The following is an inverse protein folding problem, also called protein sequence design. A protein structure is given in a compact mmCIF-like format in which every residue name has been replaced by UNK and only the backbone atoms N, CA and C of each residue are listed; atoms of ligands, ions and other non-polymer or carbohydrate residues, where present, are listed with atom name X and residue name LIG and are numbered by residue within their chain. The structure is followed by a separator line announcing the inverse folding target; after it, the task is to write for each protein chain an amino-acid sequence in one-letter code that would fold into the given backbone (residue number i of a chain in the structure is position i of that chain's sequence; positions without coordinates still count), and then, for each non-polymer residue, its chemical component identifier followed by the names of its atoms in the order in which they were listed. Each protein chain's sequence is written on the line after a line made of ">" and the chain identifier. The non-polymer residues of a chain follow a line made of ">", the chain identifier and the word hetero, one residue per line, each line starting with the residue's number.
data_IF_113118762269
#
_entry.id   IF_113118762269
#
_cell.length_a   1.000
_cell.length_b   1.000
_cell.length_c   1.000
_cell.angle_alpha   90.00
_cell.angle_beta   90.00
_cell.angle_gamma   90.00
#
_symmetry.space_group_name_H-M   'P 1'
#
loop_
_entity.id
_entity.type
_entity.pdbx_description
1 polymer ?
#
# COMPACT_ATOMS: atom_id res chain seq x y z
N UNK A 1 30.27 -31.55 21.98
CA UNK A 1 28.56 -31.03 22.13
C UNK A 1 27.70 -30.42 21.20
N UNK A 2 27.30 -31.09 19.97
CA UNK A 2 25.96 -30.61 19.17
C UNK A 2 25.59 -30.14 19.57
N UNK A 3 24.92 -28.69 18.19
CA UNK A 3 24.11 -27.48 18.88
C UNK A 3 23.33 -27.51 17.39
N UNK A 4 22.01 -27.79 17.72
CA UNK A 4 20.82 -28.20 16.87
C UNK A 4 19.71 -27.28 17.23
N UNK A 5 18.34 -27.00 16.14
CA UNK A 5 17.55 -26.38 16.29
C UNK A 5 16.29 -27.11 15.85
N UNK A 6 15.42 -27.46 16.95
CA UNK A 6 13.73 -28.41 16.69
C UNK A 6 12.86 -27.26 16.70
N UNK A 7 11.77 -27.24 16.05
CA UNK A 7 10.86 -26.35 16.06
C UNK A 7 10.09 -27.58 16.95
N UNK A 8 8.61 -27.00 18.04
CA UNK A 8 8.25 -27.33 18.93
C UNK A 8 7.44 -26.33 19.06
N UNK A 9 6.65 -27.14 19.26
CA UNK A 9 4.75 -26.16 20.41
C UNK A 9 5.39 -25.49 21.44
N UNK A 10 5.97 -26.10 22.55
CA UNK A 10 6.32 -26.17 23.68
C UNK A 10 7.65 -26.12 23.50
N UNK A 11 8.37 -26.26 25.63
CA UNK A 11 9.49 -26.48 25.63
C UNK A 11 10.20 -28.31 26.10
N UNK A 12 8.79 -28.55 26.96
CA UNK A 12 8.06 -30.08 27.39
C UNK A 12 8.47 -30.82 26.12
N UNK A 13 7.45 -30.07 25.03
CA UNK A 13 7.44 -31.25 23.65
C UNK A 13 8.59 -31.38 22.84
N UNK A 14 9.59 -30.25 23.07
CA UNK A 14 10.59 -30.16 22.39
C UNK A 14 11.75 -30.84 23.22
N UNK A 15 11.63 -31.41 24.60
CA UNK A 15 12.34 -32.25 25.27
C UNK A 15 11.87 -33.67 25.27
N UNK A 16 10.67 -33.77 24.66
CA UNK A 16 10.19 -35.39 24.63
C UNK A 16 10.68 -36.01 23.28
N UNK A 17 10.46 -35.23 22.38
CA UNK A 17 10.85 -35.27 21.29
C UNK A 17 12.56 -35.67 20.69
N UNK A 18 13.18 -34.92 21.16
CA UNK A 18 14.96 -35.19 21.78
C UNK A 18 15.33 -36.40 22.22
N UNK A 19 14.26 -36.66 23.22
CA UNK A 19 14.33 -37.88 23.84
C UNK A 19 13.77 -38.92 23.19
N UNK A 20 13.14 -38.67 22.57
CA UNK A 20 12.74 -40.11 21.73
C UNK A 20 14.11 -40.09 20.66
N UNK A 21 14.67 -39.38 20.07
CA UNK A 21 16.02 -39.63 19.26
C UNK A 21 17.08 -40.03 19.94
N UNK A 22 17.11 -40.09 21.42
CA UNK A 22 17.86 -41.09 22.27
C UNK A 22 19.19 -39.72 22.44
N UNK A 23 18.35 -38.21 22.22
CA UNK A 23 19.77 -37.32 22.31
C UNK A 23 19.24 -36.67 24.16
N UNK A 24 20.45 -36.46 24.62
CA UNK A 24 20.58 -36.11 25.93
C UNK A 24 20.46 -34.15 25.91
N UNK A 25 19.83 -33.34 25.96
CA UNK A 25 19.92 -32.12 26.25
C UNK A 25 20.14 -31.71 27.57
N UNK A 26 21.56 -31.15 27.18
CA UNK A 26 22.35 -30.02 28.51
C UNK A 26 21.63 -29.02 28.81
N UNK A 27 21.14 -28.14 27.72
CA UNK A 27 20.43 -26.58 27.49
C UNK A 27 19.57 -26.68 27.05
N UNK A 28 18.26 -25.96 26.59
CA UNK A 28 17.60 -25.73 26.43
C UNK A 28 16.73 -24.22 26.19
N UNK A 29 17.18 -23.67 25.11
CA UNK A 29 16.88 -22.27 24.93
C UNK A 29 15.61 -21.90 23.83
N UNK A 30 14.82 -21.30 24.48
CA UNK A 30 13.52 -20.54 23.07
C UNK A 30 14.06 -19.77 22.42
N UNK A 31 14.44 -19.82 21.05
CA UNK A 31 14.98 -19.10 20.60
C UNK A 31 13.67 -18.32 19.65
N UNK A 32 13.06 -17.31 20.25
CA UNK A 32 12.04 -16.68 19.49
C UNK A 32 11.95 -16.69 18.00
N UNK A 33 11.39 -17.39 17.22
CA UNK A 33 11.38 -17.31 15.85
C UNK A 33 11.40 -16.61 15.20
N UNK A 34 12.86 -16.50 14.24
CA UNK A 34 12.51 -14.95 13.46
C UNK A 34 11.32 -14.51 13.29
N UNK A 35 10.74 -13.12 13.65
CA UNK A 35 9.72 -12.55 13.35
C UNK A 35 9.65 -12.19 11.77
N UNK A 36 9.22 -11.97 11.26
CA UNK A 36 8.51 -12.15 9.53
C UNK A 36 9.35 -10.74 9.81
N UNK A 37 10.03 -10.37 8.77
CA UNK A 37 10.62 -8.73 8.73
C UNK A 37 9.79 -8.05 8.23
N UNK A 38 8.61 -8.35 7.64
CA UNK A 38 7.56 -7.83 6.93
C UNK A 38 6.46 -6.93 8.66
N UNK A 39 6.74 -7.84 9.73
CA UNK A 39 5.53 -7.14 11.00
C UNK A 39 5.70 -5.60 11.59
N UNK A 40 6.69 -4.87 10.92
CA UNK A 40 6.86 -3.62 11.38
C UNK A 40 6.61 -2.59 10.82
N UNK A 41 5.77 -2.99 9.55
CA UNK A 41 5.40 -1.74 8.47
C UNK A 41 4.15 -1.95 9.12
N UNK A 42 3.49 -0.85 10.13
CA UNK A 42 2.87 0.05 10.77
C UNK A 42 2.78 1.16 9.72
N UNK A 43 1.57 0.75 8.63
CA UNK A 43 1.11 1.54 7.53
C UNK A 43 -0.01 2.30 8.82
N UNK A 44 0.28 3.07 9.10
CA UNK A 44 -0.40 4.36 10.33
C UNK A 44 -1.08 5.15 9.14
N UNK A 45 -2.44 4.45 8.52
CA UNK A 45 -3.13 4.39 7.36
C UNK A 45 -3.38 5.96 7.37
N UNK A 46 -2.14 5.95 5.62
CA UNK A 46 -2.39 7.46 4.93
C UNK A 46 -3.53 7.80 5.09
N UNK A 47 -4.29 8.91 4.72
CA UNK A 47 -5.64 9.43 4.70
C UNK A 47 -5.12 9.63 3.01
N UNK A 48 -6.16 8.78 2.23
CA UNK A 48 -6.73 8.83 0.91
C UNK A 48 -7.31 9.94 0.49
N UNK A 49 -7.15 10.50 -0.77
CA UNK A 49 -8.31 11.97 -0.64
C UNK A 49 -9.46 11.38 -1.19
N UNK A 50 -9.71 10.18 -1.39
CA UNK A 50 -11.33 9.43 -0.81
C UNK A 50 -11.60 9.77 0.38
N UNK A 51 -10.82 9.12 1.99
CA UNK A 51 -11.20 9.51 2.83
C UNK A 51 -11.37 11.51 3.38
N UNK A 52 -11.02 11.84 2.50
CA UNK A 52 -10.90 13.39 3.05
C UNK A 52 -11.85 14.25 2.31
N UNK A 53 -12.74 13.60 0.83
CA UNK A 53 -13.56 13.84 0.12
C UNK A 53 -15.20 13.55 1.21
N UNK A 54 -14.79 12.36 1.16
CA UNK A 54 -15.90 11.61 2.33
C UNK A 54 -16.14 12.48 3.58
N UNK A 55 -15.20 12.75 4.45
CA UNK A 55 -15.08 13.70 5.53
C UNK A 55 -15.53 14.75 5.49
N UNK A 56 -15.44 15.79 3.91
CA UNK A 56 -15.32 16.94 3.68
C UNK A 56 -17.11 16.95 3.30
N UNK A 57 -17.52 15.79 2.93
CA UNK A 57 -19.21 15.70 2.30
C UNK A 57 -19.79 15.78 3.23
N UNK A 58 -19.42 14.53 4.41
CA UNK A 58 -20.32 14.52 5.29
C UNK A 58 -20.46 15.80 6.89
N UNK A 59 -19.70 16.16 6.62
CA UNK A 59 -19.31 17.39 7.51
C UNK A 59 -20.29 18.81 6.66
N UNK A 60 -19.79 18.68 5.78
CA UNK A 60 -20.79 20.19 4.87
C UNK A 60 -22.66 19.71 5.07
N UNK A 61 -23.10 18.13 4.49
CA UNK A 61 -24.31 18.18 5.28
C UNK A 61 -24.53 18.22 6.67
N UNK A 62 -23.99 17.95 7.61
CA UNK A 62 -24.01 18.17 9.23
C UNK A 62 -24.45 19.50 8.84
N UNK A 63 -23.63 20.62 8.64
CA UNK A 63 -23.30 21.54 8.75
C UNK A 63 -24.97 22.52 8.26
N UNK A 64 -25.03 21.76 6.98
CA UNK A 64 -26.33 22.28 6.24
C UNK A 64 -27.36 22.01 6.90
N UNK A 65 -27.88 20.81 7.69
CA UNK A 65 -28.72 20.08 8.61
C UNK A 65 -28.75 21.00 9.73
N UNK A 66 -28.04 22.10 10.17
CA UNK A 66 -27.57 23.07 11.23
C UNK A 66 -26.92 22.47 12.46
N UNK A 67 -26.43 21.29 12.00
CA UNK A 67 -25.74 20.30 13.10
C UNK A 67 -24.32 21.36 13.93
N UNK A 68 -24.08 21.38 15.13
CA UNK A 68 -22.80 22.24 16.00
C UNK A 68 -21.94 21.72 14.85
N UNK A 69 -20.90 22.56 14.82
CA UNK A 69 -20.03 22.02 14.26
C UNK A 69 -18.74 21.19 14.94
N UNK A 70 -18.34 21.09 16.11
CA UNK A 70 -18.26 20.43 17.19
C UNK A 70 -18.47 18.55 17.46
N UNK A 71 -20.01 18.73 17.29
CA UNK A 71 -20.72 17.65 17.33
C UNK A 71 -20.75 16.60 15.96
N UNK A 72 -20.37 17.61 14.81
CA UNK A 72 -20.50 16.93 13.29
C UNK A 72 -18.83 16.81 13.60
N UNK A 73 -18.02 17.06 13.79
CA UNK A 73 -16.30 16.46 14.21
C UNK A 73 -16.07 15.40 15.07
N UNK A 74 -16.71 15.57 15.83
CA UNK A 74 -16.86 14.14 16.83
C UNK A 74 -18.06 13.09 16.67
N UNK A 75 -18.53 13.39 15.90
CA UNK A 75 -19.76 12.05 15.22
C UNK A 75 -18.66 11.43 14.34
N UNK A 76 -17.68 12.69 12.90
CA UNK A 76 -17.30 11.98 12.02
C UNK A 76 -15.76 11.13 12.59
N UNK A 77 -15.64 11.77 13.92
CA UNK A 77 -14.10 10.83 14.69
C UNK A 77 -14.81 9.24 15.14
N UNK A 78 -15.55 9.31 15.14
CA UNK A 78 -16.33 7.85 15.84
C UNK A 78 -16.06 7.30 14.88
N UNK A 79 -17.08 7.53 13.74
CA UNK A 79 -17.22 7.39 11.93
C UNK A 79 -15.70 6.51 11.05
N UNK A 80 -14.88 7.14 11.56
CA UNK A 80 -13.76 7.47 10.91
C UNK A 80 -13.01 6.20 11.02
N UNK A 81 -12.72 4.95 10.33
CA UNK A 81 -12.11 3.65 10.55
C UNK A 81 -10.47 3.99 10.76
N UNK A 82 -9.89 4.97 10.04
CA UNK A 82 -8.21 4.69 10.16
C UNK A 82 -8.14 5.70 11.35
N UNK A 83 -7.17 4.89 12.38
CA UNK A 83 -7.30 5.69 13.61
C UNK A 83 -6.01 6.64 13.98
N UNK A 84 -5.50 6.78 12.38
CA UNK A 84 -4.32 7.97 12.19
C UNK A 84 -5.59 9.28 11.72
N UNK A 85 -6.49 8.97 11.13
CA UNK A 85 -7.29 9.76 11.13
C UNK A 85 -8.06 10.42 11.94
N UNK A 86 -9.00 9.08 12.60
CA UNK A 86 -9.65 9.82 13.65
C UNK A 86 -8.74 10.75 14.47
N UNK A 87 -7.49 10.08 15.64
CA UNK A 87 -6.87 11.03 16.07
C UNK A 87 -6.96 12.64 16.14
N UNK A 88 -6.97 12.63 14.33
CA UNK A 88 -6.39 13.96 13.67
C UNK A 88 -8.01 14.77 14.18
N UNK A 89 -8.44 14.45 13.58
CA UNK A 89 -10.43 15.01 13.83
C UNK A 89 -10.66 15.03 15.04
N UNK A 90 -10.60 13.83 16.24
CA UNK A 90 -10.50 14.67 17.34
C UNK A 90 -9.90 15.45 18.33
N UNK A 91 -8.12 15.71 17.44
CA UNK A 91 -7.80 17.41 18.42
C UNK A 91 -8.53 18.38 17.69
N UNK A 92 -8.60 18.02 16.37
CA UNK A 92 -9.88 19.38 15.45
C UNK A 92 -11.07 19.63 16.22
N UNK A 93 -11.83 18.40 16.62
CA UNK A 93 -12.62 18.69 17.44
C UNK A 93 -12.75 19.56 18.91
N UNK A 94 -11.72 19.20 19.59
CA UNK A 94 -11.14 19.54 20.82
C UNK A 94 -10.72 21.50 20.93
N UNK A 95 -9.71 21.51 19.76
CA UNK A 95 -9.73 23.49 19.36
C UNK A 95 -10.35 23.77 18.96
N UNK A 96 -11.78 23.55 17.93
CA UNK A 96 -12.95 24.23 17.72
C UNK A 96 -13.78 24.26 18.97
N UNK A 97 -13.89 23.22 19.86
CA UNK A 97 -14.47 23.29 20.82
C UNK A 97 -13.48 24.58 22.39
N UNK A 98 -12.67 24.68 21.66
CA UNK A 98 -11.65 25.31 22.90
C UNK A 98 -12.10 27.09 22.13
N UNK A 99 -12.97 27.21 21.20
CA UNK A 99 -12.56 28.22 20.37
C UNK A 99 -11.84 28.73 19.26
N UNK A 100 -11.51 27.94 18.65
CA UNK A 100 -10.54 28.07 17.66
C UNK A 100 -10.68 27.94 16.43
N UNK A 101 -11.27 29.01 15.13
CA UNK A 101 -11.71 28.26 13.80
C UNK A 101 -10.87 27.02 13.24
N UNK A 102 -12.15 27.10 12.50
CA UNK A 102 -12.07 25.22 12.00
C UNK A 102 -10.47 25.32 11.31
N UNK A 103 -10.72 26.82 10.22
CA UNK A 103 -9.70 26.57 9.29
C UNK A 103 -8.47 26.51 9.60
N UNK A 104 -8.16 27.43 10.94
CA UNK A 104 -6.94 27.34 11.53
C UNK A 104 -6.85 25.96 12.53
N UNK A 105 -7.45 25.40 13.01
CA UNK A 105 -7.30 24.04 13.41
C UNK A 105 -6.84 23.17 12.36
N UNK A 106 -7.67 23.01 11.25
CA UNK A 106 -7.10 22.11 10.12
C UNK A 106 -5.37 22.56 9.84
N UNK A 107 -5.27 23.76 9.66
CA UNK A 107 -3.75 24.34 9.16
C UNK A 107 -2.73 23.40 9.72
N UNK A 108 -3.08 23.35 11.41
CA UNK A 108 -1.88 22.34 12.28
C UNK A 108 -1.70 21.14 11.39
N UNK A 109 -2.46 20.96 10.01
CA UNK A 109 -2.06 19.10 9.49
C UNK A 109 -1.94 19.07 8.21
N UNK A 110 -0.51 20.06 7.30
CA UNK A 110 -0.70 20.45 6.20
C UNK A 110 -0.23 19.76 5.26
N UNK A 111 0.38 18.16 6.29
CA UNK A 111 0.14 17.06 5.09
C UNK A 111 -1.12 15.94 4.73
N UNK A 112 -2.24 16.88 5.60
CA UNK A 112 -3.86 16.23 5.31
C UNK A 112 -4.48 17.05 4.72
N UNK A 113 -4.25 18.68 5.00
CA UNK A 113 -5.34 19.60 4.80
C UNK A 113 -4.04 20.80 4.04
N UNK A 114 -4.22 20.70 2.76
CA UNK A 114 -3.59 21.85 2.23
C UNK A 114 -3.85 22.54 2.54
N UNK A 115 -3.14 23.94 2.22
CA UNK A 115 -3.32 25.04 2.48
C UNK A 115 -4.40 25.71 1.36
N UNK A 116 -4.72 24.90 0.14
CA UNK A 116 -5.23 25.84 -0.90
C UNK A 116 -7.03 25.24 -0.13
N UNK A 117 -7.33 23.96 0.34
CA UNK A 117 -8.56 23.73 1.39
C UNK A 117 -8.91 24.49 2.74
N UNK A 118 -7.49 24.75 3.13
CA UNK A 118 -7.45 25.82 4.69
C UNK A 118 -7.87 27.30 4.47
N UNK A 119 -7.44 27.70 3.27
CA UNK A 119 -7.54 28.89 2.85
C UNK A 119 -9.12 29.27 2.11
N UNK A 120 -9.87 28.12 1.34
CA UNK A 120 -11.29 28.19 1.14
C UNK A 120 -12.39 27.89 2.27
N UNK A 121 -11.69 27.23 3.33
CA UNK A 121 -12.78 27.54 4.51
C UNK A 121 -12.76 28.18 5.12
N UNK A 122 -11.79 28.82 5.35
CA UNK A 122 -11.27 30.41 6.04
C UNK A 122 -12.07 31.47 5.25
N UNK A 123 -11.97 31.42 4.03
CA UNK A 123 -13.05 31.79 3.12
C UNK A 123 -14.75 32.18 3.40
N UNK A 124 -15.04 31.26 3.34
CA UNK A 124 -16.26 30.00 3.84
C UNK A 124 -16.71 30.20 5.49
N UNK A 125 -15.46 30.39 6.53
CA UNK A 125 -16.02 31.05 7.60
C UNK A 125 -15.93 32.29 7.37
N UNK A 126 -15.90 33.37 6.91
CA UNK A 126 -15.80 34.79 6.83
C UNK A 126 -16.91 34.97 6.60
N UNK A 127 -17.26 34.62 5.29
CA UNK A 127 -18.78 34.83 4.53
C UNK A 127 -20.04 34.09 5.10
N UNK A 128 -19.82 33.19 6.23
CA UNK A 128 -20.80 32.18 6.87
C UNK A 128 -21.19 31.07 5.62
N UNK A 129 -20.67 31.28 4.90
CA UNK A 129 -21.01 29.55 4.11
C UNK A 129 -19.87 28.36 3.98
N UNK A 130 -19.96 28.03 5.54
CA UNK A 130 -18.77 27.07 5.60
C UNK A 130 -19.30 25.80 4.87
N UNK A 131 -20.50 25.70 4.69
CA UNK A 131 -20.77 24.65 3.98
C UNK A 131 -20.86 24.26 3.06
N UNK A 132 -21.84 25.31 1.82
CA UNK A 132 -21.15 25.68 0.46
C UNK A 132 -19.88 25.24 -0.06
N UNK A 133 -19.05 25.76 0.92
CA UNK A 133 -17.19 25.87 0.90
C UNK A 133 -16.68 24.23 1.05
N UNK A 134 -17.40 23.50 1.79
CA UNK A 134 -17.09 22.33 2.21
C UNK A 134 -17.34 21.04 1.37
N UNK A 135 -18.63 21.66 0.78
CA UNK A 135 -19.27 20.43 -0.34
C UNK A 135 -18.76 21.22 -1.81
N UNK A 136 -17.80 21.95 -2.23
CA UNK A 136 -17.03 22.16 -3.40
C UNK A 136 -15.85 21.56 -2.96
N UNK A 137 -15.48 21.59 -1.90
CA UNK A 137 -13.80 21.06 -1.71
C UNK A 137 -14.28 19.23 -1.43
N UNK A 138 -14.98 18.88 -1.24
CA UNK A 138 -15.60 17.51 -1.65
C UNK A 138 -16.03 16.76 -3.17
N UNK A 139 -16.71 18.30 -3.54
CA UNK A 139 -17.31 18.03 -5.21
C UNK A 139 -15.28 17.69 -5.87
N UNK A 140 -14.75 18.79 -5.71
CA UNK A 140 -13.46 18.71 -6.02
C UNK A 140 -12.50 17.22 -5.67
N UNK A 141 -12.26 16.89 -4.85
CA UNK A 141 -12.17 15.94 -4.03
C UNK A 141 -12.59 14.42 -4.89
N UNK A 142 -13.64 14.09 -5.20
CA UNK A 142 -14.33 13.19 -5.61
C UNK A 142 -14.13 13.38 -7.12
N UNK A 143 -13.92 14.57 -7.84
CA UNK A 143 -13.71 14.22 -9.59
C UNK A 143 -12.20 13.97 -9.69
N UNK A 144 -11.20 14.56 -8.63
CA UNK A 144 -9.73 14.17 -8.79
C UNK A 144 -9.68 12.28 -8.65
N UNK A 145 -10.50 12.12 -7.54
CA UNK A 145 -10.48 10.67 -7.17
C UNK A 145 -11.01 9.83 -8.61
N UNK A 146 -12.05 9.99 -9.31
CA UNK A 146 -12.63 9.64 -10.19
C UNK A 146 -11.66 9.56 -10.90
N UNK A 147 -11.34 10.26 -11.24
CA UNK A 147 -9.94 10.87 -12.94
C UNK A 147 -9.13 9.73 -12.65
N UNK A 148 -8.41 9.47 -11.24
CA UNK A 148 -7.16 8.66 -10.85
C UNK A 148 -7.75 7.46 -11.21
N UNK A 149 -8.92 6.92 -10.64
CA UNK A 149 -9.59 5.69 -10.85
C UNK A 149 -10.52 5.02 -12.33
N UNK A 150 -10.25 5.83 -13.04
CA UNK A 150 -10.64 5.86 -14.32
C UNK A 150 -9.11 5.39 -15.27
N UNK A 151 -8.14 5.92 -14.66
CA UNK A 151 -6.70 5.88 -15.19
C UNK A 151 -6.18 4.87 -15.10
N UNK A 152 -6.53 4.03 -13.69
CA UNK A 152 -6.17 2.96 -13.32
C UNK A 152 -6.87 1.65 -13.59
N UNK A 153 -8.53 1.88 -14.04
CA UNK A 153 -8.78 1.00 -14.69
C UNK A 153 -8.82 0.56 -16.12
N UNK A 154 -8.27 2.06 -16.85
CA UNK A 154 -8.08 1.90 -18.10
C UNK A 154 -6.76 1.04 -18.33
N UNK A 155 -5.55 1.25 -17.03
CA UNK A 155 -4.15 0.46 -17.39
C UNK A 155 -4.31 -0.78 -16.79
N UNK A 156 -5.22 -1.61 -16.57
CA UNK A 156 -5.81 -3.11 -16.18
C UNK A 156 -5.55 -4.20 -17.39
N UNK A 157 -6.34 -3.09 -18.49
CA UNK A 157 -6.07 -4.69 -19.90
C UNK A 157 -4.44 -4.27 -20.26
N UNK A 158 -4.01 -2.85 -20.74
CA UNK A 158 -2.80 -3.08 -21.08
C UNK A 158 -1.52 -3.74 -20.60
N UNK A 159 -1.86 -3.49 -18.93
CA UNK A 159 -1.09 -4.76 -18.43
C UNK A 159 -0.90 -6.31 -18.47
N UNK A 160 -2.61 -6.28 -18.28
CA UNK A 160 -2.63 -7.73 -18.56
C UNK A 160 -2.48 -8.66 -19.83
N UNK A 161 -2.32 -7.54 -20.91
CA UNK A 161 -1.86 -8.04 -22.44
C UNK A 161 -0.18 -8.23 -22.44
N UNK A 162 0.85 -6.88 -21.74
CA UNK A 162 1.93 -7.01 -21.61
C UNK A 162 2.24 -8.25 -20.66
N UNK A 163 1.72 -8.49 -19.60
CA UNK A 163 1.89 -10.28 -18.78
C UNK A 163 1.52 -11.22 -19.52
N UNK A 164 0.68 -11.46 -20.37
CA UNK A 164 0.50 -12.52 -20.95
C UNK A 164 1.71 -12.47 -22.11
N UNK A 165 2.04 -11.43 -22.58
CA UNK A 165 3.24 -11.42 -23.25
C UNK A 165 4.25 -11.61 -22.91
N UNK A 166 4.74 -11.13 -21.93
CA UNK A 166 6.00 -11.76 -20.90
C UNK A 166 5.84 -13.22 -20.62
N UNK A 167 5.04 -13.15 -20.69
CA UNK A 167 5.11 -15.11 -20.19
C UNK A 167 5.02 -16.14 -21.55
N UNK A 168 4.43 -15.62 -22.31
CA UNK A 168 4.75 -16.01 -24.11
C UNK A 168 6.16 -16.01 -24.00
N UNK A 169 6.84 -14.83 -24.04
CA UNK A 169 7.66 -14.56 -24.46
C UNK A 169 9.02 -15.30 -23.55
N UNK A 170 8.79 -15.68 -22.54
CA UNK A 170 9.18 -16.39 -21.48
C UNK A 170 9.14 -17.72 -21.59
N UNK A 171 8.34 -18.29 -21.84
CA UNK A 171 7.91 -19.88 -22.42
C UNK A 171 8.94 -20.47 -24.10
N UNK A 172 8.75 -19.53 -24.72
CA UNK A 172 9.73 -19.84 -25.75
C UNK A 172 12.03 -19.19 -25.41
N UNK A 173 11.84 -18.43 -24.86
CA UNK A 173 13.38 -18.41 -24.57
C UNK A 173 13.57 -19.81 -23.67
N UNK A 174 12.84 -20.09 -22.48
CA UNK A 174 13.51 -21.11 -22.04
C UNK A 174 12.93 -22.06 -22.58
N UNK A 175 12.21 -22.59 -23.69
CA UNK A 175 11.47 -24.06 -23.84
C UNK A 175 12.65 -24.31 -25.51
N UNK A 176 11.85 -23.17 -26.24
CA UNK A 176 12.12 -22.91 -27.79
C UNK A 176 13.51 -22.61 -28.49
N UNK A 177 14.13 -21.74 -27.87
CA UNK A 177 15.45 -21.50 -28.29
C UNK A 177 16.62 -22.56 -27.83
N UNK A 178 16.95 -23.31 -26.64
CA UNK A 178 17.57 -24.14 -26.37
C UNK A 178 17.36 -25.15 -27.67
N UNK A 179 16.41 -25.56 -28.25
CA UNK A 179 16.41 -26.55 -29.31
C UNK A 179 16.89 -26.30 -30.60
N UNK A 180 16.67 -24.90 -30.85
CA UNK A 180 16.82 -24.58 -31.68
C UNK A 180 18.40 -23.88 -32.13
N UNK A 181 19.37 -24.23 -31.39
CA UNK A 181 20.76 -23.88 -30.88
C UNK A 181 21.29 -25.19 -31.03
N UNK A 182 20.40 -26.32 -30.33
CA UNK A 182 21.24 -27.39 -30.51
C UNK A 182 21.52 -28.06 -32.19
N UNK A 183 19.93 -27.54 -32.85
CA UNK A 183 19.73 -27.70 -34.16
C UNK A 183 21.02 -27.23 -34.92
N UNK A 184 21.43 -26.13 -34.73
CA UNK A 184 22.40 -25.26 -35.66
C UNK A 184 23.72 -25.89 -34.86
N UNK A 185 24.01 -26.38 -33.87
CA UNK A 185 25.25 -26.44 -33.32
C UNK A 185 25.19 -28.55 -34.25
N UNK A 186 24.30 -29.08 -34.31
CA UNK A 186 24.63 -30.31 -35.52
C UNK A 186 24.54 -30.36 -36.92
N UNK A 187 24.44 -29.11 -37.25
CA UNK A 187 24.44 -28.93 -38.60
C UNK A 187 25.92 -28.58 -39.27
N UNK A 188 26.75 -28.72 -38.28
CA UNK A 188 27.91 -27.93 -38.81
C UNK A 188 28.18 -26.87 -39.46
N UNK A 189 27.82 -25.71 -39.53
CA UNK A 189 27.39 -24.77 -41.01
C UNK A 189 27.52 -23.60 -39.69
N UNK A 190 28.53 -22.78 -40.35
CA UNK A 190 28.38 -21.58 -39.76
C UNK A 190 27.01 -20.59 -39.94
N UNK A 191 26.49 -19.94 -38.84
CA UNK A 191 25.49 -19.53 -38.42
C UNK A 191 25.68 -18.37 -39.01
N UNK A 192 24.84 -17.47 -39.74
CA UNK A 192 24.93 -15.91 -40.40
C UNK A 192 25.04 -14.94 -39.19
N UNK A 193 25.04 -13.42 -39.70
CA UNK A 193 25.27 -12.65 -38.25
C UNK A 193 24.43 -12.43 -37.59
N UNK A 194 23.28 -12.58 -37.68
CA UNK A 194 21.98 -12.37 -37.41
C UNK A 194 21.27 -13.21 -36.14
N UNK A 195 21.65 -14.54 -36.58
CA UNK A 195 21.73 -15.64 -35.40
C UNK A 195 22.74 -15.78 -34.80
N UNK A 196 24.12 -15.26 -34.53
CA UNK A 196 24.52 -15.57 -33.79
C UNK A 196 24.96 -14.34 -32.82
N UNK A 197 23.74 -12.79 -33.53
CA UNK A 197 23.40 -11.74 -32.60
C UNK A 197 22.53 -11.75 -31.33
N UNK A 198 21.77 -13.16 -32.13
CA UNK A 198 20.68 -14.06 -31.23
C UNK A 198 20.89 -14.26 -30.22
N UNK A 199 22.24 -15.53 -30.32
CA UNK A 199 22.67 -16.39 -29.62
C UNK A 199 22.99 -15.74 -28.34
N UNK A 200 23.60 -14.56 -28.71
CA UNK A 200 24.93 -13.71 -28.05
C UNK A 200 23.75 -13.32 -26.82
N UNK A 201 22.43 -12.76 -27.11
CA UNK A 201 21.54 -11.94 -26.83
C UNK A 201 20.57 -13.36 -25.56
N UNK A 202 20.81 -14.75 -26.40
CA UNK A 202 20.49 -15.89 -25.38
C UNK A 202 21.15 -15.80 -24.18
N UNK A 203 22.53 -15.89 -24.63
CA UNK A 203 23.25 -16.19 -23.63
C UNK A 203 23.45 -15.06 -22.85
N UNK A 204 23.21 -13.88 -22.77
CA UNK A 204 23.31 -13.56 -21.39
C UNK A 204 21.77 -12.78 -20.83
N UNK A 205 20.88 -12.67 -21.92
CA UNK A 205 19.33 -13.32 -20.64
C UNK A 205 19.72 -14.41 -19.75
N UNK A 206 20.05 -15.69 -20.45
CA UNK A 206 20.04 -17.32 -19.37
C UNK A 206 21.36 -17.02 -18.61
N UNK A 207 22.22 -16.40 -18.50
CA UNK A 207 23.30 -16.15 -17.47
C UNK A 207 23.03 -15.55 -16.54
N UNK A 208 22.07 -14.59 -16.47
CA UNK A 208 22.14 -13.69 -15.65
C UNK A 208 20.37 -14.35 -14.72
N UNK A 209 19.48 -15.14 -15.18
CA UNK A 209 17.89 -15.28 -14.95
C UNK A 209 18.06 -17.31 -14.29
N UNK A 210 19.12 -17.67 -14.75
CA UNK A 210 19.33 -19.22 -14.82
C UNK A 210 20.83 -19.64 -13.76
#
# INVERSE_FOLDING_TARGET
>A
METGVIESSSREAAALLLQKYDIFVTYLEEQEGQEPFFKNIKIEGRVSRKDLAIFFRQLSVMLESRVPVVQSLSSLAVQTRKSNFKKIITEVSSLVQEGTPLSEALSNYPKIFDNFYVNLIKSGEVSGNISGTLNYISEHLERENDIVTQLRQAMIYPIFVVCVLLVVLGIIVVEVMPRIVDLIKETNSNPPFFTVMMLNFYQFLGRKYL
#
